data_IF_049830624546
#
_entry.id   IF_049830624546
#
_cell.length_a   1.000
_cell.length_b   1.000
_cell.length_c   1.000
_cell.angle_alpha   90.00
_cell.angle_beta   90.00
_cell.angle_gamma   90.00
#
_symmetry.space_group_name_H-M   'P 1'
#
loop_
_entity.id
_entity.type
_entity.pdbx_description
1 polymer ?
#
# COMPACT_ATOMS: atom_id res chain seq x y z
N UNK A 1 10.37 2.60 -15.95
CA UNK A 1 9.67 1.46 -17.01
C UNK A 1 9.22 0.40 -16.07
N UNK A 2 10.24 0.24 -15.03
CA UNK A 2 9.77 -0.93 -14.17
C UNK A 2 8.48 -0.34 -13.88
N UNK A 3 8.33 0.62 -12.42
CA UNK A 3 7.29 0.92 -12.31
C UNK A 3 6.21 1.16 -13.02
N UNK A 4 6.11 2.10 -14.15
CA UNK A 4 4.92 1.58 -14.93
C UNK A 4 4.29 0.03 -15.35
N UNK A 5 5.09 -0.80 -15.74
CA UNK A 5 5.39 -2.46 -15.70
C UNK A 5 4.71 -3.10 -14.53
N UNK A 6 5.18 -2.78 -13.31
CA UNK A 6 4.68 -3.01 -12.34
C UNK A 6 2.85 -2.74 -12.22
N UNK A 7 2.42 -1.57 -12.05
CA UNK A 7 0.98 -1.27 -12.63
C UNK A 7 0.23 -1.90 -13.66
N UNK A 8 0.84 -1.93 -14.46
CA UNK A 8 -0.17 -2.20 -15.60
C UNK A 8 -0.02 -3.92 -15.48
N UNK A 9 0.68 -4.81 -15.17
CA UNK A 9 0.70 -6.07 -14.92
C UNK A 9 0.27 -6.96 -14.04
N UNK A 10 -0.87 -6.30 -13.18
CA UNK A 10 -1.44 -6.40 -11.83
C UNK A 10 -2.87 -6.47 -12.01
N UNK A 11 -4.09 -7.28 -11.35
CA UNK A 11 -5.43 -7.18 -11.47
C UNK A 11 -5.48 -6.02 -11.32
N UNK A 12 -4.84 -4.97 -10.47
CA UNK A 12 -5.54 -3.76 -10.42
C UNK A 12 -5.57 -2.59 -11.73
N UNK A 13 -4.80 -2.91 -13.05
CA UNK A 13 -4.18 -2.53 -14.09
C UNK A 13 -5.66 -1.80 -14.96
N UNK A 14 -6.59 -2.76 -14.50
CA UNK A 14 -7.93 -2.16 -15.67
C UNK A 14 -8.85 -1.14 -14.60
N UNK A 15 -8.42 -0.98 -13.26
CA UNK A 15 -9.51 -0.17 -12.00
C UNK A 15 -8.83 1.08 -12.68
N UNK A 16 -9.36 1.98 -12.77
CA UNK A 16 -9.07 3.32 -13.15
C UNK A 16 -9.37 4.62 -11.44
N UNK A 17 -8.29 5.55 -11.10
CA UNK A 17 -8.77 6.25 -10.05
C UNK A 17 -9.38 7.52 -10.12
N UNK A 18 -9.87 8.74 -10.03
CA UNK A 18 -11.07 9.59 -10.21
C UNK A 18 -10.67 10.31 -11.28
N UNK A 19 -9.65 9.89 -12.02
CA UNK A 19 -9.16 10.90 -13.66
C UNK A 19 -10.14 9.55 -14.68
N UNK A 20 -10.26 8.55 -14.03
CA UNK A 20 -10.87 7.29 -15.32
C UNK A 20 -9.98 7.32 -16.12
N UNK A 21 -8.81 7.15 -15.75
CA UNK A 21 -7.66 6.63 -17.11
C UNK A 21 -7.03 5.24 -16.66
N UNK A 22 -6.66 4.52 -17.64
CA UNK A 22 -5.95 3.45 -17.80
C UNK A 22 -5.08 3.22 -18.72
N UNK A 23 -3.98 2.48 -18.50
CA UNK A 23 -2.65 2.03 -19.83
C UNK A 23 -3.48 1.26 -20.69
N UNK A 24 -3.81 0.68 -21.04
CA UNK A 24 -4.14 -0.10 -22.17
C UNK A 24 -3.21 -0.94 -23.16
N UNK A 25 -2.69 0.61 -23.58
CA UNK A 25 -1.92 0.18 -25.15
C UNK A 25 -0.64 0.22 -24.82
N UNK A 26 0.46 0.33 -25.67
CA UNK A 26 1.98 0.31 -25.15
C UNK A 26 2.10 1.38 -25.64
N UNK A 27 1.83 2.49 -26.80
CA UNK A 27 1.95 4.05 -26.36
C UNK A 27 1.11 4.49 -25.34
N UNK A 28 0.44 4.59 -24.83
CA UNK A 28 -0.38 4.98 -23.27
C UNK A 28 1.12 4.51 -22.22
N UNK A 29 1.64 3.42 -21.94
CA UNK A 29 2.59 3.25 -21.11
C UNK A 29 3.78 3.76 -21.81
N UNK A 30 4.36 4.13 -22.57
CA UNK A 30 5.38 4.77 -23.15
C UNK A 30 5.53 6.04 -22.66
N UNK A 31 4.24 6.83 -23.56
CA UNK A 31 4.07 8.17 -22.43
C UNK A 31 3.80 8.68 -20.93
N UNK A 32 3.73 7.57 -20.04
CA UNK A 32 3.55 7.07 -18.78
C UNK A 32 4.73 7.44 -17.88
N UNK A 33 5.74 6.69 -19.06
CA UNK A 33 7.10 6.37 -18.44
C UNK A 33 7.57 7.99 -18.62
N UNK A 34 7.53 8.61 -19.72
CA UNK A 34 8.40 9.98 -19.91
C UNK A 34 7.69 10.96 -18.76
N UNK A 35 6.13 11.02 -18.63
CA UNK A 35 5.48 11.49 -17.86
C UNK A 35 5.74 11.67 -16.03
N UNK A 36 6.30 10.34 -15.87
CA UNK A 36 6.45 10.11 -14.17
C UNK A 36 7.84 10.85 -13.92
N UNK A 37 7.40 11.88 -13.63
CA UNK A 37 8.65 12.40 -13.13
C UNK A 37 8.41 13.55 -11.84
N UNK A 38 9.20 13.54 -10.72
CA UNK A 38 9.05 14.20 -9.44
C UNK A 38 9.03 15.60 -8.94
N UNK A 39 9.46 16.22 -10.35
CA UNK A 39 9.34 17.84 -10.29
C UNK A 39 8.07 18.22 -10.60
N UNK A 40 7.35 18.90 -10.08
CA UNK A 40 5.85 19.09 -10.31
C UNK A 40 5.02 18.46 -10.12
N UNK A 41 5.12 17.02 -9.52
CA UNK A 41 4.41 16.24 -9.34
C UNK A 41 3.22 16.14 -7.91
N UNK A 42 2.03 16.14 -8.39
CA UNK A 42 0.85 16.15 -7.29
C UNK A 42 0.28 14.73 -7.21
N UNK A 43 -0.05 14.37 -6.10
CA UNK A 43 -1.44 13.28 -6.08
C UNK A 43 -2.54 13.63 -6.47
N UNK A 44 -3.72 12.77 -7.25
CA UNK A 44 -5.00 13.19 -7.14
C UNK A 44 -5.84 12.50 -5.96
N UNK A 45 -6.79 13.02 -5.15
CA UNK A 45 -7.58 12.27 -4.91
C UNK A 45 -7.72 10.91 -4.84
N UNK A 46 -8.07 10.00 -3.51
CA UNK A 46 -8.08 8.73 -4.31
C UNK A 46 -9.85 8.44 -4.53
N UNK A 47 -10.15 7.75 -5.68
CA UNK A 47 -11.57 7.26 -5.70
C UNK A 47 -12.00 6.03 -4.70
N UNK A 48 -12.67 6.71 -3.83
CA UNK A 48 -13.59 5.69 -2.92
C UNK A 48 -14.21 4.46 -3.61
N UNK A 49 -14.25 3.45 -3.23
CA UNK A 49 -15.33 2.59 -3.52
C UNK A 49 -15.48 1.94 -2.53
N UNK A 50 -16.41 1.09 -2.45
CA UNK A 50 -16.91 0.26 -1.08
C UNK A 50 -16.92 -1.68 -1.86
N UNK A 51 -16.45 -2.50 -1.13
CA UNK A 51 -16.81 -4.29 -1.42
C UNK A 51 -17.07 -4.75 -0.40
N UNK A 52 -17.97 -5.60 -0.43
CA UNK A 52 -18.62 -6.70 0.56
C UNK A 52 -17.55 -7.00 0.59
N UNK A 53 -17.64 -7.42 1.92
CA UNK A 53 -16.24 -8.44 2.52
C UNK A 53 -17.50 -10.21 2.96
N UNK A 54 -16.82 -11.26 3.10
CA UNK A 54 -17.69 -12.68 3.27
C UNK A 54 -18.99 -12.43 4.54
N UNK A 55 -18.45 -11.58 5.33
CA UNK A 55 -19.10 -11.46 6.57
C UNK A 55 -20.78 -10.00 6.37
N UNK A 56 -20.69 -9.76 5.00
CA UNK A 56 -21.89 -8.55 4.80
C UNK A 56 -21.54 -7.40 5.14
N UNK A 57 -20.33 -7.05 5.72
CA UNK A 57 -20.04 -5.84 5.99
C UNK A 57 -19.35 -4.89 4.57
N UNK A 58 -19.63 -3.68 4.42
CA UNK A 58 -18.64 -2.76 3.49
C UNK A 58 -17.09 -2.94 3.78
N UNK A 59 -16.15 -3.04 3.09
CA UNK A 59 -14.85 -2.42 3.46
C UNK A 59 -14.73 -1.28 2.30
N UNK A 60 -14.27 -0.64 2.61
CA UNK A 60 -13.98 1.00 2.07
C UNK A 60 -12.04 0.98 1.62
N UNK A 61 -12.51 1.47 0.11
CA UNK A 61 -11.06 1.14 -0.84
C UNK A 61 -10.86 2.08 -1.26
N UNK A 62 -9.74 2.78 -1.29
CA UNK A 62 -9.07 3.95 -2.11
C UNK A 62 -7.98 3.71 -3.47
N UNK A 63 -8.71 4.15 -4.26
CA UNK A 63 -7.93 3.96 -5.63
C UNK A 63 -7.66 4.67 -5.96
N UNK A 64 -6.33 4.73 -6.07
CA UNK A 64 -5.65 5.89 -6.48
C UNK A 64 -5.30 5.91 -8.43
N UNK A 65 -4.71 7.12 -8.66
CA UNK A 65 -4.72 7.38 -10.29
C UNK A 65 -3.38 6.02 -10.81
N UNK A 66 -3.92 5.88 -11.92
CA UNK A 66 -2.66 4.68 -12.45
C UNK A 66 -1.26 5.57 -12.37
N UNK A 67 -1.06 7.14 -12.25
CA UNK A 67 0.13 7.81 -12.13
C UNK A 67 0.61 7.73 -10.48
N UNK A 68 -0.26 7.95 -9.92
CA UNK A 68 0.01 7.61 -8.77
C UNK A 68 0.17 6.72 -8.16
N UNK A 69 -0.24 5.60 -8.57
CA UNK A 69 -0.07 3.97 -8.20
C UNK A 69 1.87 4.06 -8.84
N UNK A 70 1.75 3.80 -9.75
CA UNK A 70 3.26 3.99 -10.65
C UNK A 70 4.42 5.01 -9.91
N UNK A 71 3.37 6.24 -9.44
CA UNK A 71 4.35 7.32 -8.63
C UNK A 71 4.71 6.44 -7.67
N UNK A 72 4.37 5.52 -6.31
CA UNK A 72 4.57 4.88 -5.49
C UNK A 72 5.21 3.59 -5.47
N UNK A 73 4.79 2.56 -7.01
CA UNK A 73 5.32 1.64 -7.09
C UNK A 73 7.09 1.93 -7.26
N UNK A 74 7.13 3.62 -7.84
CA UNK A 74 8.97 4.13 -8.46
C UNK A 74 9.80 4.19 -6.39
N UNK A 75 8.78 5.00 -5.73
CA UNK A 75 9.58 4.65 -4.34
C UNK A 75 9.21 3.72 -3.07
N UNK A 76 8.23 2.28 -3.51
CA UNK A 76 8.15 1.17 -3.51
C UNK A 76 9.79 0.33 -3.45
N UNK A 77 9.98 0.67 -4.81
CA UNK A 77 11.12 -0.21 -5.53
C UNK A 77 12.72 0.19 -4.33
N UNK A 78 12.55 1.49 -3.99
CA UNK A 78 13.71 1.66 -3.40
C UNK A 78 13.59 2.01 -2.10
N UNK A 79 12.45 1.42 -1.42
CA UNK A 79 12.38 1.04 0.10
C UNK A 79 12.47 -0.35 0.37
N UNK A 80 11.84 -1.10 -0.68
CA UNK A 80 12.11 -2.68 -0.30
C UNK A 80 13.15 -2.93 0.34
N UNK A 81 14.08 -2.46 -0.27
CA UNK A 81 15.31 -3.08 0.23
C UNK A 81 15.92 -2.90 1.84
N UNK A 82 15.37 -1.69 2.27
CA UNK A 82 15.60 -1.08 3.21
C UNK A 82 14.46 -1.49 4.48
N UNK A 83 13.29 -1.75 3.92
CA UNK A 83 12.49 -2.03 5.04
C UNK A 83 12.72 -3.89 4.99
N UNK A 84 13.19 -4.47 4.65
CA UNK A 84 13.30 -5.84 4.44
C UNK A 84 14.79 -6.29 5.50
N UNK A 85 15.68 -5.09 5.13
CA UNK A 85 16.70 -5.20 6.27
C UNK A 85 16.74 -4.87 7.81
N UNK A 86 15.97 -4.13 7.48
CA UNK A 86 14.94 -3.62 9.02
C UNK A 86 13.84 -4.04 9.35
N UNK A 87 13.28 -4.88 8.76
CA UNK A 87 11.95 -5.53 9.58
C UNK A 87 12.46 -6.45 10.46
N UNK A 88 11.84 -6.56 11.30
CA UNK A 88 11.76 -7.75 11.99
C UNK A 88 11.95 -9.27 11.78
N UNK A 89 13.05 -10.22 11.72
CA UNK A 89 12.97 -11.56 10.89
C UNK A 89 11.72 -12.15 10.97
N UNK A 90 10.78 -12.49 12.00
CA UNK A 90 9.58 -13.12 12.17
C UNK A 90 8.31 -12.39 11.68
N UNK A 91 8.68 -11.54 10.73
CA UNK A 91 7.22 -10.23 10.72
C UNK A 91 7.31 -10.96 8.72
N UNK A 92 6.08 -12.04 8.82
CA UNK A 92 5.68 -12.20 7.50
C UNK A 92 4.74 -11.91 6.41
N UNK A 93 3.51 -11.39 6.91
CA UNK A 93 2.93 -10.85 6.25
C UNK A 93 3.16 -9.16 5.37
N UNK A 94 2.88 -9.35 3.84
CA UNK A 94 3.09 -8.38 3.28
C UNK A 94 4.68 -8.37 2.53
N UNK A 95 5.50 -9.10 2.99
CA UNK A 95 6.66 -9.23 2.63
C UNK A 95 6.98 -9.98 1.20
N UNK A 96 8.38 -10.02 0.42
CA UNK A 96 8.54 -10.58 -1.11
C UNK A 96 8.85 -11.89 -0.38
N UNK A 97 8.77 -12.69 -0.67
CA UNK A 97 9.44 -14.21 -0.54
C UNK A 97 9.30 -14.70 0.55
N UNK A 98 8.03 -14.13 1.01
CA UNK A 98 7.53 -14.85 2.69
C UNK A 98 6.27 -15.32 2.26
N UNK A 99 5.52 -16.48 2.95
CA UNK A 99 4.18 -17.18 2.84
C UNK A 99 3.72 -17.46 4.08
N UNK A 100 2.41 -17.91 3.69
CA UNK A 100 2.01 -18.43 5.42
C UNK A 100 2.65 -19.45 6.11
N UNK A 101 3.27 -20.74 5.29
CA UNK A 101 4.31 -21.50 5.22
C UNK A 101 5.31 -21.43 6.44
N UNK A 102 5.87 -20.16 5.74
CA UNK A 102 7.06 -20.17 6.62
C UNK A 102 6.83 -19.51 7.97
N UNK A 103 5.62 -19.10 8.04
CA UNK A 103 5.05 -18.54 9.70
C UNK A 103 4.70 -19.62 10.40
N UNK A 104 3.98 -20.41 9.97
CA UNK A 104 3.56 -21.98 10.43
C UNK A 104 4.54 -22.36 10.43
N UNK A 105 5.98 -22.53 10.02
CA UNK A 105 7.01 -23.65 10.42
C UNK A 105 7.92 -22.60 11.65
N UNK A 106 7.96 -21.40 11.78
CA UNK A 106 8.38 -20.78 12.99
C UNK A 106 7.52 -20.90 13.98
N UNK A 107 6.23 -20.93 13.92
CA UNK A 107 5.85 -21.54 14.82
C UNK A 107 5.57 -22.65 15.35
N UNK A 108 5.49 -23.64 14.93
CA UNK A 108 6.09 -24.96 14.99
C UNK A 108 7.65 -24.73 15.29
N UNK A 109 8.59 -24.36 15.04
CA UNK A 109 9.74 -24.47 15.49
C UNK A 109 10.40 -23.73 17.02
N UNK A 110 8.65 -23.21 17.50
CA UNK A 110 8.82 -21.83 18.66
C UNK A 110 8.24 -23.00 19.80
N UNK A 111 6.84 -23.55 19.46
CA UNK A 111 5.89 -24.32 20.10
C UNK A 111 6.49 -25.34 20.12
N UNK A 112 6.76 -26.63 19.01
CA UNK A 112 6.96 -27.98 19.36
C UNK A 112 7.54 -28.98 20.34
N UNK A 113 8.47 -28.02 21.66
CA UNK A 113 8.97 -28.48 22.52
C UNK A 113 8.73 -28.50 23.35
N UNK A 114 8.87 -29.91 24.10
CA UNK A 114 8.37 -29.67 25.58
C UNK A 114 9.43 -28.58 26.27
N UNK A 115 9.77 -27.96 26.52
CA UNK A 115 10.65 -27.17 26.86
C UNK A 115 10.51 -25.42 26.50
N UNK A 116 9.14 -25.30 25.33
CA UNK A 116 8.52 -24.34 24.46
C UNK A 116 7.71 -23.56 25.40
N UNK A 117 7.60 -22.48 25.42
CA UNK A 117 6.16 -21.40 25.92
C UNK A 117 4.63 -21.79 25.55
N UNK A 118 4.29 -22.02 27.32
CA UNK A 118 3.04 -22.97 27.41
C UNK A 118 2.00 -21.61 26.88
N UNK A 119 2.79 -20.07 27.15
CA UNK A 119 1.31 -19.16 27.11
C UNK A 119 1.94 -18.91 25.69
N UNK A 120 0.65 -18.08 24.74
CA UNK A 120 0.54 -17.88 23.99
C UNK A 120 -0.11 -16.42 23.77
N UNK A 121 0.26 -15.16 23.45
CA UNK A 121 -0.35 -14.58 23.24
C UNK A 121 -1.18 -14.24 21.70
N UNK A 122 -2.60 -13.99 21.52
CA UNK A 122 -3.02 -13.35 19.65
C UNK A 122 -3.56 -12.32 20.38
N UNK A 123 -2.76 -11.36 19.19
CA UNK A 123 -3.11 -10.05 18.96
C UNK A 123 -3.53 -9.35 17.76
N UNK A 124 -4.57 -8.71 17.62
CA UNK A 124 -5.01 -7.91 16.41
C UNK A 124 -5.44 -6.38 16.73
N UNK A 125 -4.89 -5.58 15.80
CA UNK A 125 -5.01 -4.01 15.75
C UNK A 125 -6.60 -3.54 15.35
N UNK A 126 -7.68 -3.40 16.31
CA UNK A 126 -9.25 -2.95 15.49
C UNK A 126 -8.27 -1.48 14.72
N UNK A 127 -8.93 -1.78 13.30
CA UNK A 127 -8.77 -0.63 12.62
C UNK A 127 -7.01 0.00 11.82
N UNK A 128 -6.41 -1.06 11.79
CA UNK A 128 -4.98 -0.43 11.97
C UNK A 128 -4.71 0.33 10.68
N UNK A 129 -4.99 0.30 9.76
CA UNK A 129 -4.91 1.20 8.39
C UNK A 129 -5.90 2.61 8.78
N UNK A 130 -6.99 2.51 9.65
CA UNK A 130 -7.58 3.72 9.19
C UNK A 130 -7.15 4.73 10.77
N UNK A 131 -5.95 4.22 11.53
CA UNK A 131 -5.88 4.70 12.92
C UNK A 131 -3.87 4.98 12.90
N UNK A 132 -3.47 4.88 11.42
CA UNK A 132 -1.91 5.12 11.55
C UNK A 132 -1.57 7.02 12.04
N UNK A 133 -0.69 7.09 12.43
CA UNK A 133 -0.40 8.67 12.63
C UNK A 133 0.26 8.94 11.39
N UNK A 134 -0.40 10.09 10.82
CA UNK A 134 0.54 10.66 9.85
C UNK A 134 1.84 11.05 9.84
N UNK A 135 2.16 11.61 11.24
CA UNK A 135 3.40 12.16 11.94
C UNK A 135 3.98 11.32 12.46
N UNK A 136 4.00 10.37 12.87
CA UNK A 136 4.46 8.35 12.93
C UNK A 136 5.49 8.85 11.47
N UNK A 137 4.21 8.08 10.29
CA UNK A 137 4.85 7.85 9.19
C UNK A 137 5.64 8.83 8.48
N UNK A 138 5.51 10.19 8.59
CA UNK A 138 6.83 10.90 8.62
C UNK A 138 7.74 11.02 8.76
N UNK A 139 8.10 10.63 10.24
CA UNK A 139 9.61 10.87 10.95
C UNK A 139 9.74 9.57 10.83
N UNK A 140 9.15 8.15 10.49
CA UNK A 140 9.99 6.86 10.79
C UNK A 140 10.33 6.32 9.06
N UNK A 141 9.34 6.70 7.73
CA UNK A 141 9.62 6.51 6.66
C UNK A 141 10.16 7.17 6.19
N UNK A 142 12.09 7.00 5.59
CA UNK A 142 12.87 7.10 5.29
C UNK A 142 12.71 7.43 3.75
N UNK A 143 11.96 8.57 3.32
CA UNK A 143 12.01 8.86 2.00
C UNK A 143 11.59 10.27 2.34
N UNK A 144 11.24 11.19 0.36
CA UNK A 144 11.10 12.50 0.49
C UNK A 144 9.47 13.00 1.40
N UNK A 145 9.95 13.30 2.47
CA UNK A 145 8.65 14.03 3.24
C UNK A 145 7.77 14.84 2.84
N UNK A 146 8.25 15.77 1.27
CA UNK A 146 7.07 16.78 1.01
C UNK A 146 6.44 15.89 0.30
N UNK A 147 6.71 14.39 -0.44
CA UNK A 147 6.22 14.32 -1.53
C UNK A 147 5.33 13.22 -0.64
N UNK A 148 5.86 12.14 0.68
CA UNK A 148 4.99 11.50 1.23
C UNK A 148 3.53 12.23 2.03
N UNK A 149 4.08 13.57 2.81
CA UNK A 149 3.05 14.45 3.28
C UNK A 149 1.32 14.82 2.26
N UNK A 150 2.14 14.76 0.69
CA UNK A 150 1.19 15.13 -0.44
C UNK A 150 0.02 13.41 -0.26
N UNK A 151 0.87 12.50 -0.16
CA UNK A 151 0.01 11.24 -0.44
C UNK A 151 -0.93 11.06 0.73
N UNK A 152 -0.18 11.46 1.80
CA UNK A 152 -1.21 11.17 3.26
C UNK A 152 -2.29 12.34 3.32
N UNK A 153 -2.24 13.28 2.62
CA UNK A 153 -2.82 14.61 2.30
C UNK A 153 -3.90 14.74 1.37
N UNK A 154 -4.00 13.89 0.59
CA UNK A 154 -4.37 13.46 -1.06
C UNK A 154 -6.15 13.64 -0.84
N UNK A 155 -6.52 13.13 0.48
CA UNK A 155 -7.92 12.52 0.46
C UNK A 155 -8.44 11.86 -0.18
N UNK A 156 -9.69 12.04 -0.45
CA UNK A 156 -10.70 10.67 -1.31
C UNK A 156 -11.84 11.34 -1.88
N UNK A 157 -12.30 10.81 -3.12
CA UNK A 157 -13.95 11.49 -3.88
C UNK A 157 -14.38 10.46 -3.35
N UNK A 158 -15.65 11.25 -2.64
CA UNK A 158 -17.19 9.71 -3.10
C UNK A 158 -18.16 10.90 -3.13
N UNK A 159 -19.13 10.04 -4.02
CA UNK A 159 -20.08 10.90 -4.14
C UNK A 159 -20.10 12.37 -4.85
N UNK A 160 -19.00 12.30 -5.49
CA UNK A 160 -18.38 13.55 -6.16
C UNK A 160 -18.13 14.51 -4.85
N UNK A 161 -18.01 14.23 -4.03
CA UNK A 161 -17.19 15.27 -3.06
C UNK A 161 -16.08 14.68 -2.09
N UNK A 162 -15.44 15.74 -2.15
CA UNK A 162 -13.76 15.60 -1.78
C UNK A 162 -13.71 15.47 -0.36
N UNK A 163 -13.00 14.42 0.23
CA UNK A 163 -13.03 14.14 1.82
C UNK A 163 -11.49 14.21 2.28
N UNK A 164 -11.28 15.27 3.13
CA UNK A 164 -9.72 15.46 3.77
C UNK A 164 -9.16 14.04 4.67
N UNK A 165 -8.22 13.37 4.53
CA UNK A 165 -7.06 12.60 5.53
C UNK A 165 -6.64 13.07 6.41
N UNK A 166 -7.10 12.92 7.68
CA UNK A 166 -6.46 13.60 8.66
C UNK A 166 -5.40 12.54 9.70
N UNK A 167 -5.87 11.12 9.13
CA UNK A 167 -4.98 10.02 9.92
C UNK A 167 -5.21 8.82 8.71
N UNK A 168 -4.62 7.90 8.87
CA UNK A 168 -4.83 6.33 8.69
C UNK A 168 -4.16 6.29 7.03
N UNK A 169 -3.87 5.19 6.58
CA UNK A 169 -3.62 5.14 4.92
C UNK A 169 -4.32 4.04 4.32
N UNK A 170 -4.42 4.40 2.72
CA UNK A 170 -5.28 3.80 2.10
C UNK A 170 -5.09 2.10 1.84
N UNK A 171 -6.24 1.21 2.29
CA UNK A 171 -5.94 0.51 2.02
C UNK A 171 -6.11 -0.04 0.34
N UNK A 172 -5.28 -0.78 -0.39
CA UNK A 172 -5.68 -1.04 -1.72
C UNK A 172 -4.31 -1.81 -2.17
#
# INVERSE_FOLDING_TARGET
ALAVRRVTSNNGSKTAGVDMVTWKTPDAKVCAITELKRRGYTPQPLRRVHIRKSNGKLRPLGIPTMKDRAMQALYLMALAPVAETTADANSYGFRKERSTADAVQQCFNDLARTTSPQWILEGDIKGCFGHISHEWVLDNIPMDKVLLRKWLKSGFIFNKQLFPTEEGTPQG
#
